data_IF_485690157054
#
_entry.id   IF_485690157054
#
_cell.length_a   1.000
_cell.length_b   1.000
_cell.length_c   1.000
_cell.angle_alpha   90.00
_cell.angle_beta   90.00
_cell.angle_gamma   90.00
#
_symmetry.space_group_name_H-M   'P 1'
#
loop_
_entity.id
_entity.type
_entity.pdbx_description
1 polymer ?
#
# COMPACT_ATOMS: atom_id res chain seq x y z
N UNK A 1 6.15 -3.97 2.34
CA UNK A 1 6.72 -3.94 1.22
C UNK A 1 5.65 -2.96 0.42
N UNK A 2 6.04 -2.06 -0.46
CA UNK A 2 5.10 -1.08 -1.38
C UNK A 2 5.11 -2.03 -2.55
N UNK A 3 4.13 -2.43 -3.16
CA UNK A 3 3.29 -2.92 -4.38
C UNK A 3 3.12 -2.24 -5.23
N UNK A 4 4.50 -2.85 -6.46
CA UNK A 4 4.67 -1.62 -7.14
C UNK A 4 4.05 -1.82 -8.69
N UNK A 5 2.84 -0.73 -9.10
CA UNK A 5 1.92 -0.87 -9.73
C UNK A 5 2.47 -1.57 -11.61
N UNK A 6 3.80 -0.96 -12.21
CA UNK A 6 4.56 -1.17 -13.28
C UNK A 6 5.21 -2.74 -12.92
N UNK A 7 5.14 -2.76 -12.34
CA UNK A 7 5.92 -4.38 -11.22
C UNK A 7 4.97 -5.68 -11.59
N UNK A 8 3.48 -5.56 -11.05
CA UNK A 8 2.63 -6.47 -11.01
C UNK A 8 2.13 -6.42 -12.49
N UNK A 9 2.01 -5.42 -13.64
CA UNK A 9 1.70 -5.46 -14.56
C UNK A 9 2.43 -5.96 -15.51
N UNK A 10 3.79 -6.25 -15.31
CA UNK A 10 4.83 -6.86 -15.96
C UNK A 10 5.14 -8.09 -16.10
N UNK A 11 4.52 -8.50 -14.39
CA UNK A 11 4.78 -9.90 -14.36
C UNK A 11 3.15 -10.63 -14.77
N UNK A 12 2.35 -10.02 -15.31
CA UNK A 12 0.68 -10.05 -15.82
C UNK A 12 1.18 -10.57 -17.20
N UNK A 13 1.90 -9.62 -17.80
CA UNK A 13 2.52 -9.79 -19.69
C UNK A 13 3.03 -11.03 -19.30
N UNK A 14 4.44 -11.33 -18.76
CA UNK A 14 4.76 -12.49 -18.31
C UNK A 14 4.19 -13.69 -18.27
N UNK A 15 3.28 -13.46 -17.28
CA UNK A 15 2.27 -14.74 -17.33
C UNK A 15 1.32 -14.80 -18.79
N UNK A 16 1.45 -13.84 -19.65
CA UNK A 16 0.23 -14.34 -20.54
C UNK A 16 1.35 -15.07 -21.97
N UNK A 17 2.30 -14.78 -21.98
CA UNK A 17 3.29 -14.73 -22.55
C UNK A 17 3.54 -16.70 -22.38
N UNK A 18 3.93 -16.92 -21.06
CA UNK A 18 3.71 -18.35 -20.78
C UNK A 18 3.03 -19.37 -20.96
N UNK A 19 1.70 -18.25 -21.12
CA UNK A 19 0.65 -19.27 -21.18
C UNK A 19 -0.14 -19.27 -22.66
N UNK A 20 -0.04 -17.94 -23.39
CA UNK A 20 -0.92 -17.72 -24.60
C UNK A 20 0.85 -17.38 -25.70
N UNK A 21 2.00 -17.38 -25.14
CA UNK A 21 3.16 -17.10 -26.11
C UNK A 21 3.03 -18.12 -26.82
N UNK A 22 3.89 -18.10 -28.09
CA UNK A 22 4.82 -18.95 -28.85
C UNK A 22 5.31 -20.23 -28.25
N UNK A 23 4.67 -21.44 -28.22
CA UNK A 23 5.37 -22.40 -28.17
C UNK A 23 5.93 -23.06 -29.31
N UNK A 24 7.81 -23.82 -29.68
CA UNK A 24 8.09 -24.47 -30.79
C UNK A 24 8.05 -25.97 -30.43
N UNK A 25 7.61 -26.53 -31.13
CA UNK A 25 7.22 -28.12 -30.65
C UNK A 25 6.92 -28.58 -28.81
N UNK A 26 6.05 -27.48 -28.93
CA UNK A 26 5.19 -27.90 -27.62
C UNK A 26 5.88 -27.41 -26.19
N UNK A 27 7.51 -26.72 -26.78
CA UNK A 27 8.11 -25.70 -25.67
C UNK A 27 8.01 -24.73 -25.52
N UNK A 28 7.58 -23.71 -24.36
CA UNK A 28 8.32 -22.75 -24.21
C UNK A 28 9.17 -22.02 -24.14
N UNK A 29 9.94 -21.35 -24.91
CA UNK A 29 11.33 -20.20 -24.60
C UNK A 29 11.61 -19.41 -23.64
N UNK A 30 10.55 -18.82 -23.20
CA UNK A 30 10.22 -18.23 -21.81
C UNK A 30 10.36 -18.75 -20.71
N UNK A 31 11.33 -18.61 -20.19
CA UNK A 31 11.18 -19.02 -18.24
C UNK A 31 11.70 -18.08 -17.71
N UNK A 32 10.91 -17.48 -16.66
CA UNK A 32 10.91 -16.62 -15.66
C UNK A 32 12.41 -17.03 -14.75
N UNK A 33 13.18 -16.33 -14.69
CA UNK A 33 14.10 -16.62 -13.50
C UNK A 33 13.80 -16.69 -12.18
N UNK A 34 14.69 -17.70 -11.05
CA UNK A 34 14.37 -17.29 -9.57
C UNK A 34 14.30 -16.46 -9.36
N UNK A 35 14.50 -15.48 -9.59
CA UNK A 35 14.63 -14.15 -8.85
C UNK A 35 13.22 -13.67 -9.20
N UNK A 36 12.53 -13.72 -9.98
CA UNK A 36 11.40 -13.39 -10.78
C UNK A 36 10.57 -14.25 -9.84
N UNK A 37 10.53 -15.34 -9.80
CA UNK A 37 9.77 -16.28 -9.22
C UNK A 37 9.84 -16.10 -7.87
N UNK A 38 11.01 -15.76 -7.02
CA UNK A 38 10.81 -15.45 -5.41
C UNK A 38 10.27 -13.87 -5.39
N UNK A 39 10.30 -12.94 -6.49
CA UNK A 39 9.35 -11.28 -5.91
C UNK A 39 7.88 -12.09 -6.26
N UNK A 40 7.60 -12.58 -7.15
CA UNK A 40 6.40 -13.35 -7.28
C UNK A 40 5.64 -13.86 -6.14
N UNK A 41 6.41 -14.32 -5.46
CA UNK A 41 5.88 -15.55 -4.20
C UNK A 41 5.49 -14.50 -3.04
N UNK A 42 6.47 -13.11 -2.86
CA UNK A 42 6.51 -12.16 -2.08
C UNK A 42 5.29 -11.39 -2.08
N UNK A 43 4.62 -11.50 -3.71
CA UNK A 43 3.30 -10.25 -3.90
C UNK A 43 2.16 -11.60 -3.65
N UNK A 44 2.48 -12.22 -3.81
CA UNK A 44 1.51 -13.76 -3.52
C UNK A 44 1.03 -13.90 -2.07
N UNK A 45 1.97 -13.69 -1.38
CA UNK A 45 2.16 -13.41 0.49
C UNK A 45 1.43 -12.23 0.61
N UNK A 46 1.33 -11.57 0.47
CA UNK A 46 0.85 -9.91 0.38
C UNK A 46 -0.47 -9.93 0.03
N UNK A 47 -0.81 -10.28 -1.02
CA UNK A 47 -2.23 -10.10 -1.75
C UNK A 47 -2.74 -11.76 -0.69
N UNK A 48 -2.66 -12.90 -0.40
CA UNK A 48 -3.16 -13.86 0.23
C UNK A 48 -3.27 -13.30 2.05
N UNK A 49 -3.10 -12.85 2.46
CA UNK A 49 -2.51 -12.16 3.82
C UNK A 49 -2.35 -10.87 3.45
N UNK A 50 -3.14 -9.68 3.04
CA UNK A 50 -3.08 -8.43 2.90
C UNK A 50 -2.71 -7.42 4.90
N UNK A 51 -1.96 -7.20 5.07
CA UNK A 51 -2.00 -5.96 6.36
C UNK A 51 -3.19 -5.32 6.40
N UNK A 52 -3.89 -5.51 7.24
CA UNK A 52 -4.66 -4.66 8.42
C UNK A 52 -4.24 -2.98 8.46
N UNK A 53 -5.45 -2.80 8.22
CA UNK A 53 -5.28 -1.09 8.59
C UNK A 53 -4.59 -0.86 10.07
N UNK A 54 -5.23 -1.84 10.74
CA UNK A 54 -4.33 -1.70 12.34
C UNK A 54 -3.09 -2.38 12.31
N UNK A 55 -2.51 -3.04 11.48
CA UNK A 55 -1.49 -3.67 11.65
C UNK A 55 -0.14 -2.21 11.17
N UNK A 56 -0.50 -0.83 10.46
CA UNK A 56 0.29 -0.02 9.94
C UNK A 56 -0.38 1.28 11.09
N UNK A 57 -1.54 0.94 10.68
CA UNK A 57 -1.88 2.64 11.92
C UNK A 57 -1.46 2.02 13.85
N UNK A 58 -0.36 2.67 14.30
CA UNK A 58 -0.48 2.14 15.61
C UNK A 58 -0.33 3.19 16.35
N UNK A 59 -0.06 4.16 15.66
CA UNK A 59 0.62 5.42 16.48
C UNK A 59 -0.60 6.40 17.16
N UNK A 60 -0.79 6.95 18.23
CA UNK A 60 -2.04 8.05 18.38
C UNK A 60 -1.53 9.42 17.89
N UNK A 61 -2.91 9.56 16.58
CA UNK A 61 -2.49 10.76 16.67
C UNK A 61 -2.86 11.82 17.10
N UNK A 62 -1.96 13.38 17.20
CA UNK A 62 -3.01 14.50 17.71
C UNK A 62 -4.31 14.72 16.90
N UNK A 63 -5.24 15.21 17.72
CA UNK A 63 -6.66 15.49 17.53
C UNK A 63 -7.33 16.52 18.17
N UNK A 64 -7.96 17.12 17.10
CA UNK A 64 -8.73 18.68 18.02
C UNK A 64 -9.93 19.02 18.12
N UNK A 65 -10.49 19.51 19.10
CA UNK A 65 -11.90 19.41 19.06
C UNK A 65 -12.42 21.06 18.05
N UNK A 66 -13.78 21.01 17.70
CA UNK A 66 -14.29 21.82 16.78
C UNK A 66 -13.78 23.37 17.59
N UNK A 67 -14.14 23.54 18.70
CA UNK A 67 -13.78 25.23 19.19
C UNK A 67 -12.61 25.29 19.79
N UNK A 68 -11.37 23.90 19.09
CA UNK A 68 -10.02 24.95 19.63
C UNK A 68 -9.73 26.09 18.60
N UNK A 69 -8.61 26.92 19.53
CA UNK A 69 -8.23 28.17 18.50
C UNK A 69 -7.17 27.74 17.95
N UNK A 70 -7.86 27.91 16.14
CA UNK A 70 -6.70 27.39 15.21
C UNK A 70 -5.22 28.11 15.43
N UNK A 71 -5.06 29.04 16.10
CA UNK A 71 -3.79 29.47 16.56
C UNK A 71 -3.09 27.94 17.18
N UNK A 72 -3.56 27.71 18.19
CA UNK A 72 -3.00 26.04 18.88
C UNK A 72 -2.63 25.12 18.00
N UNK A 73 -3.99 24.55 17.00
CA UNK A 73 -3.75 23.73 16.22
C UNK A 73 -2.55 23.65 15.25
N UNK A 74 -2.50 25.01 14.44
CA UNK A 74 -1.59 25.00 13.56
C UNK A 74 -0.15 25.41 14.01
N UNK A 75 0.30 25.65 15.34
CA UNK A 75 1.42 25.76 15.79
C UNK A 75 1.79 24.12 16.43
N UNK A 76 1.18 22.80 16.57
CA UNK A 76 1.43 21.59 16.62
C UNK A 76 1.55 20.84 15.33
N UNK A 77 0.80 21.58 14.43
CA UNK A 77 0.58 20.81 12.86
C UNK A 77 2.43 21.35 12.26
N UNK A 78 2.59 22.44 12.72
CA UNK A 78 4.15 23.04 12.02
C UNK A 78 4.56 22.13 12.91
N UNK A 79 5.14 21.84 14.27
CA UNK A 79 5.76 21.23 15.05
C UNK A 79 6.00 19.66 14.30
N UNK A 80 4.92 19.12 14.25
CA UNK A 80 5.16 17.64 14.26
C UNK A 80 4.67 17.66 12.59
N UNK A 81 4.92 18.33 11.85
CA UNK A 81 5.37 17.86 9.97
C UNK A 81 3.82 17.97 9.29
N UNK A 82 2.44 17.93 9.88
CA UNK A 82 1.02 17.28 9.49
C UNK A 82 0.95 18.28 8.55
N UNK A 83 0.21 17.41 7.63
CA UNK A 83 -0.64 18.45 6.84
C UNK A 83 -2.24 18.49 6.74
N UNK A 84 -2.35 17.29 7.76
CA UNK A 84 -3.80 17.20 8.45
C UNK A 84 -3.96 16.49 9.63
N UNK A 85 -5.10 17.26 10.15
CA UNK A 85 -5.48 16.49 11.68
C UNK A 85 -6.73 16.49 11.91
N UNK A 86 -7.18 15.40 12.52
CA UNK A 86 -8.74 14.58 12.99
C UNK A 86 -9.17 15.92 13.63
N UNK A 87 -10.31 16.07 13.27
CA UNK A 87 -11.36 16.74 13.95
C UNK A 87 -12.16 16.13 15.19
N UNK A 88 -13.09 16.36 16.25
CA UNK A 88 -13.70 15.75 17.05
C UNK A 88 -14.81 16.62 17.44
N UNK A 89 -15.91 16.68 17.32
CA UNK A 89 -16.91 16.90 18.00
C UNK A 89 -16.88 17.13 19.70
N UNK A 90 -17.86 17.38 20.52
CA UNK A 90 -18.16 17.20 21.97
C UNK A 90 -18.46 15.98 22.35
N UNK A 91 -18.90 15.00 21.47
CA UNK A 91 -19.82 13.79 21.47
C UNK A 91 -18.63 12.44 21.11
N UNK A 92 -17.39 13.02 20.35
CA UNK A 92 -16.18 12.39 20.24
C UNK A 92 -16.66 11.44 18.59
N UNK A 93 -17.82 12.37 17.46
CA UNK A 93 -18.02 11.96 16.14
C UNK A 93 -16.60 12.83 15.63
N UNK A 94 -16.89 11.90 14.31
CA UNK A 94 -15.65 12.79 13.61
C UNK A 94 -16.03 13.81 12.71
N UNK A 95 -16.08 14.99 12.25
CA UNK A 95 -16.25 15.85 11.98
C UNK A 95 -15.06 16.17 10.57
#
# INVERSE_FOLDING_TARGET
MKLNQYQIKHFGEIRNELTHGIKLDGYSYLYPSDYAISQLKKYVDVIKAPFRCTDLFKKPVFTCKIHDKLTKVLKVMHKNNHSHVPVYDENKNYV
#
